data_IF_648792522965
#
_entry.id   IF_648792522965
#
_cell.length_a   1.000
_cell.length_b   1.000
_cell.length_c   1.000
_cell.angle_alpha   90.00
_cell.angle_beta   90.00
_cell.angle_gamma   90.00
#
_symmetry.space_group_name_H-M   'P 1'
#
loop_
_entity.id
_entity.type
_entity.pdbx_description
1 polymer ?
#
# COMPACT_ATOMS: atom_id res chain seq x y z
N UNK A 1 37.74 -5.53 6.26
CA UNK A 1 36.70 -6.32 7.22
C UNK A 1 34.87 -5.13 6.62
N UNK A 2 34.23 -5.84 6.54
CA UNK A 2 33.31 -5.10 5.58
C UNK A 2 32.73 -4.57 7.20
N UNK A 3 31.67 -3.34 7.41
CA UNK A 3 30.89 -3.17 8.21
C UNK A 3 29.37 -2.85 7.99
N UNK A 4 28.20 -4.14 8.99
CA UNK A 4 27.18 -4.10 8.50
C UNK A 4 26.64 -3.18 9.08
N UNK A 5 25.59 -2.71 8.27
CA UNK A 5 24.33 -1.40 8.88
C UNK A 5 23.72 -2.12 9.04
N UNK A 6 22.57 -1.60 10.22
CA UNK A 6 21.54 -1.73 10.79
C UNK A 6 20.74 -1.12 9.26
N UNK A 7 19.95 -2.12 8.57
CA UNK A 7 18.47 -1.23 7.71
C UNK A 7 17.46 -0.62 8.73
N UNK A 8 16.73 0.44 8.68
CA UNK A 8 16.08 0.85 8.91
C UNK A 8 14.66 0.34 7.89
N UNK A 9 14.07 -0.28 8.60
CA UNK A 9 12.26 -1.32 8.43
C UNK A 9 11.58 -0.48 8.66
N UNK A 10 10.26 0.80 8.05
CA UNK A 10 9.02 0.76 8.92
C UNK A 10 8.28 -0.62 8.91
N UNK A 11 7.41 -0.23 9.74
CA UNK A 11 6.76 -1.23 10.48
C UNK A 11 5.27 -1.22 11.09
N UNK A 12 4.11 -1.71 11.50
CA UNK A 12 2.85 -1.16 12.19
C UNK A 12 3.76 -1.40 13.71
N UNK A 13 2.71 -0.01 14.53
CA UNK A 13 3.29 -0.36 15.72
C UNK A 13 1.83 -1.01 16.35
N UNK A 14 1.84 -2.12 16.92
CA UNK A 14 0.28 -3.09 16.80
C UNK A 14 -0.22 -2.96 18.57
N UNK A 15 1.07 -2.04 19.56
CA UNK A 15 1.10 -1.80 20.81
C UNK A 15 0.33 -0.19 20.49
N UNK A 16 0.25 0.56 19.64
CA UNK A 16 -0.76 1.61 19.93
C UNK A 16 -1.83 1.71 19.16
N UNK A 17 -1.99 0.65 18.29
CA UNK A 17 -3.24 0.06 17.67
C UNK A 17 -3.70 -0.74 17.57
N UNK A 18 -3.84 -1.11 18.50
CA UNK A 18 -3.94 -2.58 19.12
C UNK A 18 -5.50 -3.13 18.01
N UNK A 19 -6.49 -2.44 18.03
CA UNK A 19 -7.92 -2.36 17.15
C UNK A 19 -7.84 -2.59 15.82
N UNK A 20 -6.39 -2.48 15.05
CA UNK A 20 -6.26 -2.58 13.47
C UNK A 20 -7.09 -4.06 13.08
N UNK A 21 -7.62 -3.80 12.01
CA UNK A 21 -8.70 -4.77 11.55
C UNK A 21 -7.40 -5.55 10.09
N UNK A 22 -7.13 -6.97 10.87
CA UNK A 22 -6.33 -7.43 9.33
C UNK A 22 -7.68 -7.81 8.70
N UNK A 23 -7.11 -7.38 7.06
CA UNK A 23 -8.05 -7.26 5.61
C UNK A 23 -8.08 -8.44 4.75
N UNK A 24 -6.57 -8.69 4.83
CA UNK A 24 -6.22 -9.45 3.56
C UNK A 24 -4.58 -9.66 3.65
N UNK A 25 -3.85 -10.64 2.45
CA UNK A 25 -2.66 -10.76 2.37
C UNK A 25 -2.27 -11.25 1.19
N UNK A 26 -1.42 -10.52 0.67
CA UNK A 26 -0.84 -10.81 -0.85
C UNK A 26 1.01 -10.62 -0.64
N UNK A 27 1.74 -10.42 -1.70
CA UNK A 27 2.84 -10.74 -1.66
C UNK A 27 3.16 -8.87 -1.65
N UNK A 28 4.68 -8.65 -0.42
CA UNK A 28 4.96 -7.59 -0.15
C UNK A 28 6.18 -7.45 -1.51
N UNK A 29 6.27 -6.47 -2.43
CA UNK A 29 6.89 -6.05 -3.05
C UNK A 29 7.89 -5.26 -2.87
N UNK A 30 7.71 -3.63 -2.32
CA UNK A 30 8.81 -3.30 -2.13
C UNK A 30 8.12 -1.97 -0.94
N UNK A 31 9.18 -1.33 -0.02
CA UNK A 31 8.95 -0.43 0.60
C UNK A 31 8.21 -0.98 2.25
N UNK A 32 7.84 -0.78 3.04
CA UNK A 32 7.88 -1.05 4.47
C UNK A 32 6.39 -0.57 4.60
N UNK A 33 5.79 -0.62 5.68
CA UNK A 33 4.64 -0.21 6.54
C UNK A 33 4.08 1.44 6.29
N UNK A 34 2.78 1.29 5.48
CA UNK A 34 2.04 2.31 5.13
C UNK A 34 1.00 2.56 5.39
N UNK A 35 0.73 3.44 6.10
CA UNK A 35 -0.79 4.13 6.24
C UNK A 35 -1.14 5.42 5.38
N UNK A 36 -2.39 5.32 4.40
CA UNK A 36 -2.94 6.46 4.14
C UNK A 36 -4.29 6.14 3.23
N UNK A 37 -4.64 6.81 2.38
CA UNK A 37 -5.91 7.05 1.93
C UNK A 37 -6.16 6.51 0.43
N UNK A 38 -7.35 5.48 0.42
CA UNK A 38 -7.10 4.67 -1.00
C UNK A 38 -7.66 5.74 -1.93
N UNK A 39 -6.87 5.61 -3.22
CA UNK A 39 -7.46 6.43 -4.13
C UNK A 39 -7.45 5.56 -5.33
N UNK A 40 -8.18 5.14 -6.12
CA UNK A 40 -8.83 5.28 -7.61
C UNK A 40 -8.22 6.14 -8.75
N UNK A 41 -7.88 7.11 -8.62
CA UNK A 41 -7.78 7.99 -9.83
C UNK A 41 -7.12 9.36 -9.66
N UNK A 42 -6.42 9.10 -10.65
CA UNK A 42 -5.50 10.71 -10.65
C UNK A 42 -6.24 12.23 -10.26
N UNK A 43 -7.27 12.57 -10.36
CA UNK A 43 -8.52 13.25 -9.62
C UNK A 43 -8.09 13.53 -8.58
N UNK A 44 -8.45 11.74 -7.79
CA UNK A 44 -8.86 12.16 -6.40
C UNK A 44 -6.96 12.33 -5.76
N UNK A 45 -6.13 11.51 -6.72
CA UNK A 45 -4.68 12.06 -6.07
C UNK A 45 -4.47 13.49 -6.26
N UNK A 46 -4.89 13.99 -6.80
CA UNK A 46 -4.94 15.48 -7.29
C UNK A 46 -5.55 16.40 -5.74
N UNK A 47 -6.32 16.02 -5.50
CA UNK A 47 -7.66 16.33 -4.86
C UNK A 47 -7.12 16.36 -3.21
N UNK A 48 -6.76 14.97 -2.99
CA UNK A 48 -6.44 15.01 -1.54
C UNK A 48 -4.59 15.73 -1.52
N UNK A 49 -4.13 15.95 -2.89
CA UNK A 49 -3.22 17.04 -2.58
C UNK A 49 -3.02 18.09 -2.12
N UNK A 50 -4.74 18.48 -2.31
CA UNK A 50 -4.35 19.87 -1.72
C UNK A 50 -5.08 20.25 -0.36
N UNK A 51 -6.21 19.09 -0.60
CA UNK A 51 -6.75 18.99 0.95
C UNK A 51 -6.01 18.55 2.12
N UNK A 52 -5.51 17.50 1.93
CA UNK A 52 -4.53 16.84 3.10
C UNK A 52 -3.31 16.75 2.23
N UNK A 53 -2.26 17.42 2.38
CA UNK A 53 -1.38 17.90 1.54
C UNK A 53 -0.13 16.42 2.20
N UNK A 54 -0.44 16.11 3.67
CA UNK A 54 0.68 15.25 4.27
C UNK A 54 0.12 13.86 4.41
N UNK A 55 -0.76 13.50 3.89
CA UNK A 55 -1.86 12.08 4.21
C UNK A 55 -0.84 11.14 3.09
N UNK A 56 -0.47 10.19 3.19
CA UNK A 56 -0.11 9.00 1.93
C UNK A 56 -1.22 8.81 1.27
N UNK A 57 -0.87 8.30 -0.38
CA UNK A 57 -2.12 7.79 -1.14
C UNK A 57 -2.10 6.66 -1.50
N UNK A 58 -3.04 5.34 -1.57
CA UNK A 58 -2.41 4.50 -1.81
C UNK A 58 -3.25 3.78 -3.08
N UNK A 59 -2.76 3.35 -4.00
CA UNK A 59 -3.63 3.39 -5.45
C UNK A 59 -4.28 1.78 -5.29
N UNK A 60 -5.42 1.48 -5.51
CA UNK A 60 -6.26 0.21 -5.65
C UNK A 60 -6.52 -0.41 -6.47
N UNK A 61 -6.04 -1.63 -7.45
CA UNK A 61 -6.74 -2.07 -8.75
C UNK A 61 -6.72 -3.55 -8.65
N UNK A 62 -7.46 -4.31 -9.37
CA UNK A 62 -7.36 -5.79 -9.27
C UNK A 62 -6.30 -6.06 -10.07
N UNK A 63 -6.18 -5.57 -11.29
CA UNK A 63 -5.14 -5.46 -12.01
C UNK A 63 -4.60 -4.16 -12.62
N UNK A 64 -3.72 -4.06 -12.99
CA UNK A 64 -3.08 -2.98 -13.29
C UNK A 64 -2.75 -3.20 -15.25
N UNK A 65 -3.00 -1.65 -16.00
CA UNK A 65 -2.54 -1.80 -17.28
C UNK A 65 -1.68 -0.73 -17.42
N UNK A 66 -1.27 -0.39 -18.80
CA UNK A 66 0.15 0.50 -19.09
C UNK A 66 -0.54 2.35 -18.99
N UNK A 67 -1.92 2.16 -18.88
CA UNK A 67 -2.34 3.64 -18.88
C UNK A 67 -2.30 3.80 -17.73
N UNK A 68 -2.31 2.73 -16.39
CA UNK A 68 -2.04 3.08 -14.99
C UNK A 68 -0.88 4.06 -14.72
N UNK A 69 0.00 3.88 -15.30
CA UNK A 69 1.24 4.79 -15.38
C UNK A 69 1.32 6.24 -14.06
N UNK A 70 0.33 6.34 -14.97
CA UNK A 70 0.19 8.42 -14.20
C UNK A 70 0.17 8.11 -12.86
N UNK A 71 -1.30 7.29 -12.43
CA UNK A 71 -1.44 7.00 -11.16
C UNK A 71 -0.39 6.25 -10.54
N UNK A 72 0.27 5.52 -10.91
CA UNK A 72 1.61 4.64 -9.85
C UNK A 72 2.20 5.72 -9.66
N UNK A 73 2.81 6.42 -10.66
CA UNK A 73 3.81 7.74 -10.58
C UNK A 73 3.48 8.42 -9.23
N UNK A 74 2.10 8.62 -9.28
CA UNK A 74 1.63 10.18 -8.50
C UNK A 74 1.22 9.64 -6.57
N UNK A 75 0.79 8.55 -6.98
CA UNK A 75 0.62 7.54 -5.85
C UNK A 75 1.55 7.35 -5.16
N UNK A 76 1.44 7.01 -3.34
CA UNK A 76 2.51 6.38 -2.50
C UNK A 76 2.61 5.11 -2.70
N UNK A 77 1.85 4.25 -2.97
CA UNK A 77 1.51 2.75 -2.63
C UNK A 77 0.84 2.41 -3.56
N UNK A 78 0.58 0.99 -3.60
CA UNK A 78 0.41 0.19 -4.76
C UNK A 78 -0.46 -1.18 -4.04
N UNK A 79 -1.46 -1.42 -4.47
CA UNK A 79 -2.51 -2.08 -3.95
C UNK A 79 -2.95 -3.15 -5.35
N UNK A 80 -2.86 -4.30 -5.16
CA UNK A 80 -3.10 -5.13 -6.30
C UNK A 80 -3.96 -6.56 -6.33
N UNK A 81 -4.96 -6.63 -6.39
CA UNK A 81 -5.53 -8.34 -6.70
C UNK A 81 -4.90 -9.32 -7.31
N UNK A 82 -4.49 -9.10 -8.23
CA UNK A 82 -3.75 -9.67 -9.01
C UNK A 82 -2.09 -9.40 -9.45
N UNK A 83 -1.97 -10.02 -10.51
CA UNK A 83 -0.29 -9.51 -10.71
C UNK A 83 0.91 -10.05 -9.84
N UNK A 84 2.09 -10.30 -10.36
CA UNK A 84 3.04 -10.96 -9.37
C UNK A 84 4.51 -10.01 -9.14
N UNK A 85 5.18 -10.40 -8.84
CA UNK A 85 6.58 -9.84 -8.89
C UNK A 85 7.34 -9.17 -9.80
N UNK A 86 6.64 -10.02 -11.03
CA UNK A 86 7.08 -9.44 -12.23
C UNK A 86 6.17 -8.50 -13.19
N UNK A 87 5.03 -8.30 -12.24
CA UNK A 87 4.20 -7.69 -13.61
C UNK A 87 4.84 -6.20 -13.63
N UNK A 88 4.31 -5.76 -14.45
CA UNK A 88 5.05 -4.31 -14.96
C UNK A 88 4.32 -3.31 -13.77
N UNK A 89 3.44 -2.86 -12.61
CA UNK A 89 3.44 -2.31 -11.48
C UNK A 89 4.05 -2.38 -10.50
N UNK A 90 4.30 -3.98 -10.51
CA UNK A 90 5.34 -4.57 -8.92
C UNK A 90 6.88 -3.35 -9.41
N UNK A 91 7.24 -4.29 -11.12
CA UNK A 91 8.30 -3.66 -11.13
C UNK A 91 8.91 -1.86 -11.09
N UNK A 92 7.57 -0.98 -11.75
CA UNK A 92 7.42 -0.06 -11.66
C UNK A 92 7.66 0.90 -9.87
N UNK A 93 6.90 -0.10 -9.27
CA UNK A 93 6.83 0.49 -8.02
C UNK A 93 8.20 0.29 -6.93
N UNK A 94 8.38 -0.62 -7.59
CA UNK A 94 9.73 -1.12 -6.87
C UNK A 94 11.15 -0.51 -7.02
N UNK A 95 11.57 0.16 -8.32
CA UNK A 95 12.07 0.99 -9.18
C UNK A 95 11.79 2.43 -8.41
N UNK A 96 10.71 3.02 -7.78
CA UNK A 96 10.14 3.99 -7.38
C UNK A 96 10.57 4.14 -5.96
N UNK A 97 10.37 3.03 -5.45
CA UNK A 97 10.73 2.55 -3.76
C UNK A 97 9.24 3.21 -3.27
N UNK A 98 8.31 2.55 -3.92
CA UNK A 98 6.96 2.93 -3.31
C UNK A 98 6.77 1.61 -2.65
N UNK A 99 6.17 1.49 -1.72
CA UNK A 99 5.52 0.79 -0.77
C UNK A 99 4.37 -0.32 -1.86
N UNK A 100 4.29 -1.40 -2.37
CA UNK A 100 3.30 -2.43 -2.89
C UNK A 100 3.02 -3.55 -2.19
N UNK A 101 2.11 -3.79 -2.71
CA UNK A 101 1.56 -5.34 -1.88
C UNK A 101 0.95 -5.49 -3.43
N UNK A 102 0.98 -7.11 -3.95
CA UNK A 102 0.06 -7.41 -5.47
C UNK A 102 -0.33 -8.82 -4.47
N UNK A 103 -1.17 -9.36 -5.48
CA UNK A 103 -1.78 -10.91 -5.47
C UNK A 103 -2.51 -10.47 -4.11
N UNK A 104 -3.31 -9.56 -3.92
CA UNK A 104 -4.19 -9.65 -2.98
C UNK A 104 -5.39 -10.70 -3.09
N UNK A 105 -5.13 -12.21 -2.85
CA UNK A 105 -6.43 -12.90 -2.89
C UNK A 105 -7.65 -12.34 -2.57
N UNK A 106 -7.93 -12.09 -1.55
CA UNK A 106 -9.33 -11.74 -1.08
C UNK A 106 -9.67 -10.28 -1.45
N UNK A 107 -9.01 -9.21 -1.90
CA UNK A 107 -9.26 -8.26 -2.64
C UNK A 107 -10.00 -8.13 -4.16
N UNK A 108 -11.17 -7.52 -3.79
CA UNK A 108 -11.95 -7.08 -4.99
C UNK A 108 -11.74 -5.86 -5.32
N UNK A 109 -11.89 -4.84 -6.43
CA UNK A 109 -11.81 -3.53 -6.60
C UNK A 109 -13.25 -3.78 -7.50
N UNK A 110 -13.88 -2.56 -7.11
CA UNK A 110 -14.70 -1.63 -7.72
C UNK A 110 -14.35 -0.55 -8.24
N UNK A 111 -13.39 -0.22 -9.62
CA UNK A 111 -13.00 1.16 -10.26
C UNK A 111 -13.95 1.89 -10.40
N UNK A 112 -15.67 1.69 -10.68
CA UNK A 112 -16.47 3.05 -11.11
C UNK A 112 -17.00 2.98 -9.79
N UNK A 113 -17.49 2.24 -8.95
CA UNK A 113 -18.03 2.63 -7.93
C UNK A 113 -16.56 3.22 -6.88
N UNK A 114 -15.63 3.44 -7.16
CA UNK A 114 -14.32 3.19 -6.22
C UNK A 114 -14.35 2.88 -4.58
N UNK A 115 -14.73 1.54 -4.81
CA UNK A 115 -14.53 1.03 -3.25
C UNK A 115 -13.47 -0.16 -3.20
N UNK A 116 -12.83 -0.93 -2.48
CA UNK A 116 -12.56 -2.42 -2.00
C UNK A 116 -12.94 -3.05 -1.15
N UNK A 117 -13.17 -4.45 -1.70
CA UNK A 117 -14.11 -5.16 -1.05
C UNK A 117 -13.10 -6.28 -0.73
N UNK A 118 -12.99 -6.49 1.13
CA UNK A 118 -12.07 -7.62 1.79
C UNK A 118 -12.99 -8.30 1.85
N UNK A 119 -13.37 -9.40 1.06
CA UNK A 119 -14.77 -10.95 1.77
C UNK A 119 -15.84 -9.74 1.90
N UNK A 120 -16.31 -9.28 2.82
CA UNK A 120 -17.49 -8.79 2.58
C UNK A 120 -17.62 -7.08 3.19
N UNK A 121 -16.78 -7.31 3.63
CA UNK A 121 -15.84 -5.39 3.92
C UNK A 121 -15.57 -5.01 3.04
N UNK A 122 -16.27 -3.57 2.59
CA UNK A 122 -16.06 -2.62 1.86
C UNK A 122 -15.34 -1.51 2.67
N UNK A 123 -14.34 -1.31 1.64
CA UNK A 123 -13.75 0.66 2.06
C UNK A 123 -13.44 1.27 0.93
N UNK A 124 -14.39 2.75 1.31
CA UNK A 124 -14.31 3.49 -0.02
C UNK A 124 -13.17 3.98 0.11
N UNK A 125 -13.26 5.23 -1.28
CA UNK A 125 -12.02 6.23 -1.32
C UNK A 125 -12.05 7.17 -0.71
N UNK A 126 -10.97 7.30 -0.21
CA UNK A 126 -10.41 8.54 0.84
C UNK A 126 -10.72 7.52 2.19
N UNK A 127 -11.06 6.61 2.39
CA UNK A 127 -11.14 6.02 3.81
C UNK A 127 -9.72 5.42 3.96
N UNK A 128 -9.05 5.31 5.29
CA UNK A 128 -7.89 4.87 5.31
C UNK A 128 -7.98 3.28 5.58
N UNK A 129 -6.46 3.10 4.83
CA UNK A 129 -5.99 1.79 4.83
C UNK A 129 -4.30 1.46 4.97
N UNK A 130 -3.87 0.69 5.38
CA UNK A 130 -2.57 0.10 6.28
C UNK A 130 -2.50 -1.01 5.26
N UNK A 131 -0.78 -1.06 4.44
CA UNK A 131 -0.30 -1.88 3.64
C UNK A 131 1.08 -1.84 4.15
N UNK A 132 1.38 -3.05 4.38
CA UNK A 132 2.97 -3.42 4.50
C UNK A 132 3.48 -4.43 3.33
N UNK A 133 4.71 -3.52 2.46
CA UNK A 133 5.27 -3.91 1.18
C UNK A 133 6.16 -4.69 1.67
N UNK A 134 6.86 -5.05 2.50
CA UNK A 134 7.55 -6.33 3.30
C UNK A 134 6.67 -7.47 3.56
N UNK A 135 5.72 -7.12 4.21
CA UNK A 135 4.94 -8.94 4.55
C UNK A 135 4.48 -9.34 3.82
N UNK A 136 3.41 -8.29 3.10
CA UNK A 136 2.09 -8.40 2.49
C UNK A 136 0.82 -7.98 2.94
N UNK A 137 1.26 -7.78 4.10
CA UNK A 137 -0.38 -7.73 4.81
C UNK A 137 -1.09 -6.40 4.10
N UNK A 138 -2.68 -6.55 4.73
CA UNK A 138 -3.12 -5.13 4.56
C UNK A 138 -4.32 -5.36 6.18
N UNK A 139 -4.30 -3.75 6.45
CA UNK A 139 -5.41 -3.77 7.55
C UNK A 139 -6.08 -2.62 7.43
N UNK A 140 -7.28 -2.08 7.89
CA UNK A 140 -8.47 -1.30 7.98
C UNK A 140 -7.73 -0.43 9.16
N UNK A 141 -7.57 0.81 8.49
CA UNK A 141 -7.74 1.77 8.92
C UNK A 141 -6.37 2.48 8.92
N UNK A 142 -6.39 3.77 10.14
CA UNK A 142 -4.72 4.43 9.68
C UNK A 142 -4.21 3.82 11.25
N UNK A 143 -3.08 2.86 10.51
CA UNK A 143 -2.33 2.19 11.79
C UNK A 143 -0.88 3.50 11.89
N UNK A 144 -0.28 3.20 13.28
CA UNK A 144 1.03 3.58 13.57
C UNK A 144 2.08 3.12 12.94
N UNK A 145 2.67 3.73 12.17
CA UNK A 145 4.11 3.27 11.40
C UNK A 145 5.37 3.95 12.47
N UNK A 146 6.15 3.10 12.51
CA UNK A 146 7.40 2.92 13.54
C UNK A 146 8.51 2.32 12.35
N UNK A 147 9.80 3.36 12.83
CA UNK A 147 10.79 2.20 12.25
C UNK A 147 11.76 1.54 13.03
N UNK A 148 11.89 0.17 12.72
CA UNK A 148 12.47 -0.43 13.52
C UNK A 148 13.26 -0.73 12.48
N UNK A 149 14.95 -0.98 13.52
CA UNK A 149 16.66 -1.47 12.76
C UNK A 149 16.50 -2.52 12.90
N UNK A 150 16.69 -3.65 11.74
CA UNK A 150 16.71 -5.14 11.89
C UNK A 150 18.39 -4.98 11.74
N UNK A 151 18.87 -5.63 13.13
CA UNK A 151 20.27 -5.87 12.83
C UNK A 151 20.85 -6.30 12.03
N UNK A 152 21.92 -5.94 11.71
CA UNK A 152 22.66 -6.69 10.66
C UNK A 152 24.28 -7.89 11.23
N UNK A 153 23.47 -8.60 11.76
CA UNK A 153 24.34 -9.89 12.73
C UNK A 153 24.35 -10.76 12.20
#
# INVERSE_FOLDING_TARGET
MAIRESKAVLTFDFEEDPQALYLGHGVGVSGGAMSGRLVFTLEEIEEWRVMDAGTHLILARNDTVPDDIQEIHAADGLLTARGGLTSHAAVIAHRLGKTCVVSCTNLDCNEKEKYCEFNELKIKSGEHISIDGHEGSVYQGLTKVTETRKGAN
#
